data_IF_095691423749
#
_entry.id   IF_095691423749
#
_cell.length_a   1.000
_cell.length_b   1.000
_cell.length_c   1.000
_cell.angle_alpha   90.00
_cell.angle_beta   90.00
_cell.angle_gamma   90.00
#
_symmetry.space_group_name_H-M   'P 1'
#
loop_
_entity.id
_entity.type
_entity.pdbx_description
1 polymer ?
#
# COMPACT_ATOMS: atom_id res chain seq x y z
N UNK A 1 8.66 -23.21 -21.05
CA UNK A 1 7.84 -23.71 -20.24
C UNK A 1 7.01 -22.95 -19.54
N UNK A 2 5.98 -22.98 -19.83
CA UNK A 2 4.45 -22.23 -19.73
C UNK A 2 4.59 -21.22 -18.46
N UNK A 3 5.18 -21.54 -17.17
CA UNK A 3 5.54 -21.00 -16.12
C UNK A 3 6.35 -19.32 -16.13
N UNK A 4 7.70 -19.37 -17.03
CA UNK A 4 8.15 -18.78 -17.69
C UNK A 4 7.63 -17.58 -18.10
N UNK A 5 6.06 -17.82 -18.97
CA UNK A 5 5.68 -17.07 -19.59
C UNK A 5 4.41 -16.26 -19.16
N UNK A 6 4.26 -16.38 -17.91
CA UNK A 6 3.14 -15.78 -17.00
C UNK A 6 3.53 -14.04 -17.22
N UNK A 7 2.81 -13.34 -17.43
CA UNK A 7 3.08 -11.90 -18.14
C UNK A 7 2.36 -11.06 -16.56
N UNK A 8 1.40 -11.63 -16.23
CA UNK A 8 0.40 -11.25 -15.15
C UNK A 8 1.23 -10.43 -13.53
N UNK A 9 1.89 -9.77 -13.68
CA UNK A 9 2.81 -9.11 -13.15
C UNK A 9 3.48 -7.56 -13.57
N UNK A 10 3.89 -7.07 -12.51
CA UNK A 10 4.71 -5.47 -13.08
C UNK A 10 5.67 -4.93 -12.08
N UNK A 11 6.66 -4.07 -11.74
CA UNK A 11 7.52 -3.70 -10.92
C UNK A 11 7.06 -1.98 -10.86
N UNK A 12 7.06 -1.35 -9.70
CA UNK A 12 6.68 -0.11 -9.69
C UNK A 12 7.88 0.55 -8.53
N UNK A 13 8.56 1.32 -8.96
CA UNK A 13 9.77 2.29 -8.32
C UNK A 13 8.64 3.11 -7.31
N UNK A 14 9.09 3.03 -5.88
CA UNK A 14 8.36 3.68 -4.78
C UNK A 14 8.87 4.83 -4.55
N UNK A 15 10.52 4.77 -4.53
CA UNK A 15 11.11 5.49 -3.98
C UNK A 15 12.84 5.45 -4.72
N UNK A 16 13.62 6.45 -5.13
CA UNK A 16 14.79 6.76 -5.24
C UNK A 16 15.82 7.78 -4.08
N UNK A 17 16.25 7.31 -3.62
CA UNK A 17 17.31 8.12 -2.58
C UNK A 17 18.05 8.75 -3.44
N UNK A 18 19.12 9.64 -2.95
CA UNK A 18 20.00 10.88 -3.15
C UNK A 18 21.19 9.63 -3.31
N UNK A 19 21.46 9.14 -2.55
CA UNK A 19 22.89 8.22 -2.41
C UNK A 19 22.48 7.01 -3.31
N UNK A 20 21.58 7.17 -3.89
CA UNK A 20 21.12 5.83 -5.09
C UNK A 20 20.44 4.31 -4.53
N UNK A 21 20.00 4.57 -3.25
CA UNK A 21 19.15 3.14 -2.83
C UNK A 21 17.66 3.48 -3.74
N UNK A 22 17.26 2.39 -3.46
CA UNK A 22 15.80 1.91 -4.20
C UNK A 22 14.97 1.62 -3.41
N UNK A 23 13.53 1.63 -3.24
CA UNK A 23 12.74 1.47 -2.88
C UNK A 23 11.54 0.72 -3.97
N UNK A 24 11.11 -0.52 -4.12
CA UNK A 24 10.28 -0.95 -5.31
C UNK A 24 9.75 -2.12 -4.86
N UNK A 25 8.21 -2.04 -5.56
CA UNK A 25 7.70 -3.25 -5.04
C UNK A 25 7.68 -4.11 -6.87
N UNK A 26 7.49 -5.35 -6.21
CA UNK A 26 7.34 -6.10 -7.50
C UNK A 26 5.68 -7.01 -7.24
N UNK A 27 4.51 -7.28 -8.32
CA UNK A 27 3.25 -7.24 -7.42
C UNK A 27 2.62 -7.68 -8.74
N UNK A 28 2.06 -9.36 -8.62
CA UNK A 28 1.17 -9.90 -9.86
C UNK A 28 1.29 -11.81 -9.05
N UNK A 29 1.69 -11.91 -10.33
CA UNK A 29 2.20 -13.39 -9.98
C UNK A 29 4.25 -13.68 -10.14
N UNK A 30 4.14 -14.12 -8.97
CA UNK A 30 5.50 -14.75 -9.22
C UNK A 30 6.16 -16.11 -9.43
N UNK A 31 6.54 -15.71 -10.54
CA UNK A 31 7.26 -16.68 -11.25
C UNK A 31 8.35 -17.46 -10.98
N UNK A 32 9.29 -17.05 -10.00
CA UNK A 32 10.16 -17.48 -9.47
C UNK A 32 10.89 -17.60 -8.21
N UNK A 33 11.50 -17.77 -7.80
CA UNK A 33 12.51 -17.65 -6.16
C UNK A 33 11.37 -18.24 -5.06
N UNK A 34 11.48 -17.95 -3.84
CA UNK A 34 10.74 -18.97 -2.85
C UNK A 34 9.19 -18.58 -2.57
N UNK A 35 9.01 -17.48 -3.58
CA UNK A 35 7.24 -17.44 -3.17
C UNK A 35 6.70 -17.99 -4.94
N UNK A 36 7.60 -18.52 -5.49
CA UNK A 36 6.91 -19.12 -7.08
C UNK A 36 5.44 -19.93 -6.62
N UNK A 37 4.81 -19.48 -7.82
CA UNK A 37 3.54 -19.76 -7.99
C UNK A 37 1.83 -19.11 -7.20
N UNK A 38 2.83 -17.92 -5.81
CA UNK A 38 2.08 -17.37 -5.37
C UNK A 38 1.70 -15.67 -6.53
N UNK A 39 0.45 -15.32 -5.74
CA UNK A 39 0.39 -13.65 -5.95
C UNK A 39 0.24 -13.14 -5.35
N UNK A 40 0.77 -12.04 -5.04
CA UNK A 40 0.37 -10.84 -4.13
C UNK A 40 1.40 -9.85 -4.61
N UNK A 41 2.31 -8.66 -3.60
CA UNK A 41 2.94 -7.54 -3.36
C UNK A 41 4.30 -8.47 -3.14
N UNK A 42 5.41 -7.94 -3.24
CA UNK A 42 6.63 -8.09 -2.49
C UNK A 42 7.54 -6.85 -2.56
N UNK A 43 8.15 -6.38 -1.17
CA UNK A 43 8.70 -5.16 -1.31
C UNK A 43 10.13 -5.54 -1.29
N UNK A 44 10.75 -4.24 -2.29
CA UNK A 44 12.42 -4.52 -2.13
C UNK A 44 13.41 -3.64 -1.81
N UNK A 45 14.28 -3.60 -1.13
CA UNK A 45 14.75 -2.73 -1.20
C UNK A 45 16.29 -2.82 -2.04
N UNK A 46 16.90 -1.95 -2.64
CA UNK A 46 18.15 -2.13 -3.58
C UNK A 46 18.85 -0.98 -2.57
N UNK A 47 20.01 -1.60 -2.46
CA UNK A 47 21.62 -0.78 -1.83
C UNK A 47 22.88 -0.42 -3.04
N UNK A 48 22.64 0.53 -3.27
CA UNK A 48 23.69 1.05 -3.97
C UNK A 48 25.26 1.13 -3.80
N UNK A 49 25.23 0.83 -2.53
CA UNK A 49 26.42 0.96 -1.67
C UNK A 49 27.09 -0.48 -1.65
N UNK A 50 26.38 -1.73 -1.62
CA UNK A 50 26.42 -3.10 -2.06
C UNK A 50 26.30 -3.72 -2.93
N UNK A 51 25.53 -2.75 -3.70
CA UNK A 51 24.92 -3.57 -4.83
C UNK A 51 24.26 -5.11 -4.52
N UNK A 52 22.88 -4.75 -4.13
CA UNK A 52 22.13 -6.04 -3.65
C UNK A 52 21.29 -5.49 -3.10
N UNK A 53 20.18 -6.13 -3.97
CA UNK A 53 18.69 -6.40 -3.51
C UNK A 53 18.38 -7.44 -2.57
N UNK A 54 17.24 -6.68 -1.92
CA UNK A 54 17.26 -7.10 -0.76
C UNK A 54 15.38 -7.19 -0.32
N UNK A 55 14.69 -8.65 -0.42
CA UNK A 55 13.48 -9.37 -0.19
C UNK A 55 13.37 -8.90 1.15
N UNK A 56 12.25 -7.40 1.56
CA UNK A 56 12.26 -7.04 3.03
C UNK A 56 10.64 -8.07 3.69
N UNK A 57 9.86 -7.67 2.29
CA UNK A 57 8.15 -8.68 3.03
C UNK A 57 7.71 -8.77 1.62
N UNK A 58 7.21 -10.13 1.90
CA UNK A 58 5.98 -11.02 0.89
C UNK A 58 4.70 -10.71 1.51
N UNK A 59 3.53 -9.87 0.75
CA UNK A 59 2.31 -10.00 0.98
C UNK A 59 1.18 -10.74 0.20
N UNK A 60 1.27 -12.21 0.73
CA UNK A 60 0.29 -12.73 -0.38
C UNK A 60 -1.11 -11.92 -0.72
N UNK A 61 -1.25 -12.23 -1.75
CA UNK A 61 -3.11 -11.83 -2.17
C UNK A 61 -3.61 -12.77 -3.20
N UNK A 62 -4.80 -12.65 -3.03
CA UNK A 62 -5.99 -13.38 -4.30
C UNK A 62 -6.12 -12.23 -5.20
N UNK A 63 -6.14 -11.31 -5.26
CA UNK A 63 -6.27 -10.11 -6.08
C UNK A 63 -5.93 -10.91 -7.90
N UNK A 64 -5.99 -10.06 -8.87
CA UNK A 64 -5.86 -10.14 -9.85
C UNK A 64 -4.54 -9.10 -10.36
N UNK A 65 -3.66 -9.27 -11.29
CA UNK A 65 -2.72 -8.48 -11.20
C UNK A 65 -3.27 -6.61 -11.83
N UNK A 66 -4.55 -6.51 -12.42
CA UNK A 66 -5.00 -5.67 -12.87
C UNK A 66 -5.63 -4.94 -11.85
N UNK A 67 -6.35 -5.77 -10.51
CA UNK A 67 -6.63 -4.28 -9.36
C UNK A 67 -5.23 -4.52 -9.02
N UNK A 68 -4.53 -5.03 -8.50
CA UNK A 68 -3.24 -4.38 -7.93
C UNK A 68 -2.80 -3.90 -8.17
N UNK A 69 -2.36 -3.28 -9.83
CA UNK A 69 -2.01 -2.01 -10.40
C UNK A 69 -2.81 -0.81 -10.32
N UNK A 70 -3.89 -1.12 -10.20
CA UNK A 70 -4.83 0.29 -10.04
C UNK A 70 -4.43 0.47 -8.36
N UNK A 71 -4.73 -0.51 -7.66
CA UNK A 71 -5.00 -0.36 -6.17
C UNK A 71 -3.03 0.20 -5.66
N UNK A 72 -2.15 -0.34 -6.05
CA UNK A 72 -1.01 0.42 -5.83
C UNK A 72 -0.39 1.51 -6.51
N UNK A 73 -1.45 2.25 -7.48
CA UNK A 73 -1.53 3.55 -8.24
C UNK A 73 -2.48 4.46 -7.65
N UNK A 74 -3.19 3.81 -6.68
CA UNK A 74 -3.84 4.71 -5.65
C UNK A 74 -3.47 4.87 -5.00
N UNK A 75 -2.83 3.77 -4.04
CA UNK A 75 -1.53 4.88 -2.46
C UNK A 75 -0.09 3.92 -2.97
N UNK A 76 0.49 4.08 -3.33
CA UNK A 76 1.98 4.18 -2.49
C UNK A 76 2.84 4.96 -1.89
N UNK A 77 3.52 4.57 -1.00
CA UNK A 77 4.12 5.86 -0.37
C UNK A 77 5.16 5.69 0.87
N UNK A 78 6.07 6.38 1.01
CA UNK A 78 7.19 6.03 2.24
C UNK A 78 7.36 7.22 2.94
N UNK A 79 7.08 7.31 3.93
CA UNK A 79 7.46 8.15 5.26
C UNK A 79 9.05 8.77 5.10
N UNK A 80 9.13 9.72 6.04
CA UNK A 80 10.71 9.77 6.03
C UNK A 80 11.36 9.33 7.41
N UNK A 81 10.62 8.27 8.14
CA UNK A 81 11.37 6.80 8.87
C UNK A 81 11.04 5.43 7.91
N UNK A 82 10.94 6.20 7.34
CA UNK A 82 10.96 4.06 5.84
C UNK A 82 9.64 3.25 6.39
N UNK A 83 8.41 3.83 6.25
CA UNK A 83 7.27 3.64 6.33
C UNK A 83 7.02 3.37 5.17
N UNK A 84 6.44 2.36 4.53
CA UNK A 84 5.78 2.01 3.38
C UNK A 84 3.95 1.81 3.62
N UNK A 85 3.52 3.07 3.03
CA UNK A 85 2.12 2.59 3.05
C UNK A 85 1.36 2.23 1.52
N UNK A 86 0.98 1.30 1.58
CA UNK A 86 0.35 0.48 0.95
C UNK A 86 -1.57 0.78 0.82
N UNK A 87 -2.28 0.77 -0.39
CA UNK A 87 -3.41 0.36 -0.45
C UNK A 87 -3.82 -0.70 -1.63
N UNK A 88 -4.41 -1.97 -1.42
CA UNK A 88 -4.50 -3.07 -2.53
C UNK A 88 -5.13 -4.03 -1.54
N UNK A 89 -6.06 -4.66 -2.32
CA UNK A 89 -7.37 -5.73 -2.46
C UNK A 89 -7.82 -5.38 -0.49
N UNK A 90 -8.49 -4.01 -0.95
CA UNK A 90 -9.26 -3.33 0.30
C UNK A 90 -9.20 -2.93 1.67
N UNK A 91 -7.28 -3.23 1.59
CA UNK A 91 -6.88 -3.05 2.98
C UNK A 91 -5.35 -1.52 2.73
N UNK A 92 -5.20 -1.19 3.81
CA UNK A 92 -4.41 -0.28 4.24
C UNK A 92 -3.13 -0.52 4.88
N UNK A 93 -2.22 -0.89 4.21
CA UNK A 93 -1.26 -1.73 4.97
C UNK A 93 0.09 -0.69 4.84
N UNK A 94 0.66 -0.69 6.78
CA UNK A 94 1.96 -0.41 6.49
C UNK A 94 3.39 -1.35 6.74
N UNK A 95 4.16 -1.66 6.03
CA UNK A 95 5.47 -2.16 5.70
C UNK A 95 6.53 -1.28 6.46
N UNK A 96 7.09 -1.65 7.96
CA UNK A 96 8.54 -1.49 8.16
C UNK A 96 9.70 -2.02 7.59
N UNK A 97 9.89 -0.73 6.70
CA UNK A 97 10.96 -1.41 5.03
C UNK A 97 12.54 -2.23 5.75
N UNK A 98 13.01 -0.75 6.97
CA UNK A 98 13.79 -1.76 8.18
C UNK A 98 13.94 -2.82 8.51
N UNK A 99 12.42 -3.40 9.28
CA UNK A 99 12.41 -4.09 9.49
C UNK A 99 11.85 -6.14 9.16
N UNK A 100 11.76 -5.39 8.10
CA UNK A 100 11.01 -6.61 7.12
C UNK A 100 9.39 -7.21 7.44
N UNK A 101 8.73 -6.11 8.33
CA UNK A 101 7.70 -6.50 8.29
C UNK A 101 6.41 -5.52 8.50
N UNK A 102 5.20 -6.17 8.38
CA UNK A 102 4.04 -5.26 7.88
C UNK A 102 3.10 -5.56 8.99
N UNK A 103 1.95 -4.68 8.77
CA UNK A 103 0.84 -5.17 9.61
C UNK A 103 -0.22 -4.20 8.64
N UNK A 104 -1.73 -4.47 9.32
CA UNK A 104 -2.41 -3.79 8.32
C UNK A 104 -3.46 -2.93 9.42
N UNK A 105 -3.41 -1.60 8.73
CA UNK A 105 -3.87 -0.51 9.29
C UNK A 105 -5.97 -0.20 9.42
N UNK A 106 -5.95 -1.36 8.46
CA UNK A 106 -7.37 -0.91 8.03
C UNK A 106 -7.78 -1.97 7.20
N UNK A 107 -9.12 -2.67 7.34
CA UNK A 107 -9.58 -4.04 6.60
C UNK A 107 -11.11 -3.63 5.61
N UNK A 108 -10.79 -3.61 4.69
CA UNK A 108 -12.56 -3.67 4.20
C UNK A 108 -12.60 -2.52 3.65
N UNK A 109 -11.66 -1.23 3.31
CA UNK A 109 -11.82 0.17 2.59
C UNK A 109 -12.66 -0.05 1.14
N UNK A 110 -13.79 0.18 1.09
CA UNK A 110 -13.88 0.46 -0.38
C UNK A 110 -13.38 1.95 -1.07
N UNK A 111 -12.84 1.27 -2.71
CA UNK A 111 -11.62 1.86 -3.50
C UNK A 111 -12.81 2.89 -3.52
N UNK A 112 -13.90 3.11 -3.60
CA UNK A 112 -14.72 4.36 -3.53
C UNK A 112 -14.59 5.48 -2.62
N UNK A 113 -14.70 5.09 -1.53
CA UNK A 113 -14.57 5.49 0.35
C UNK A 113 -13.33 5.65 0.60
N UNK A 114 -12.30 6.06 -0.25
CA UNK A 114 -11.02 6.01 -0.02
C UNK A 114 -10.60 7.27 -1.18
N UNK A 115 -9.65 8.02 -0.22
CA UNK A 115 -8.77 9.42 -0.90
C UNK A 115 -7.25 9.82 -0.48
N UNK A 116 -6.75 10.01 -1.72
CA UNK A 116 -5.19 10.40 -0.98
C UNK A 116 -4.65 11.83 -1.52
N UNK A 117 -4.17 12.48 -0.22
CA UNK A 117 -3.54 13.60 -1.09
C UNK A 117 -2.98 13.69 -2.19
N UNK A 118 -2.48 14.81 -3.13
CA UNK A 118 -1.81 15.16 -4.34
C UNK A 118 -0.09 14.19 -4.16
N UNK A 119 0.01 14.58 -2.89
CA UNK A 119 1.44 14.36 -2.20
C UNK A 119 1.26 12.64 -1.92
N UNK A 120 0.47 12.19 -1.86
CA UNK A 120 0.04 10.87 -0.97
C UNK A 120 0.54 10.31 0.38
N UNK A 121 1.03 11.89 0.91
CA UNK A 121 1.33 11.83 2.79
C UNK A 121 0.15 11.87 3.37
N UNK A 122 -0.82 11.75 2.92
CA UNK A 122 -2.26 11.98 3.51
C UNK A 122 -2.87 11.34 2.71
N UNK A 123 -4.22 10.19 3.83
CA UNK A 123 -5.49 9.82 3.42
C UNK A 123 -6.53 9.79 3.99
N UNK A 124 -7.52 9.63 3.69
CA UNK A 124 -8.69 9.56 4.43
C UNK A 124 -9.89 8.35 3.60
N UNK A 125 -10.43 7.99 4.78
CA UNK A 125 -11.79 6.74 4.45
C UNK A 125 -12.65 6.38 5.74
N UNK A 126 -13.86 6.32 4.39
CA UNK A 126 -14.90 5.78 5.40
C UNK A 126 -14.60 4.37 6.37
N UNK A 127 -14.90 4.28 7.35
CA UNK A 127 -15.12 2.85 7.68
C UNK A 127 -16.14 2.18 7.86
N UNK A 128 -16.21 0.74 7.21
CA UNK A 128 -17.49 0.32 6.47
C UNK A 128 -17.93 -0.42 7.49
N UNK A 129 -17.01 -0.99 8.16
CA UNK A 129 -17.87 -2.08 9.00
C UNK A 129 -17.10 -2.05 10.61
N UNK A 130 -18.02 -2.67 11.64
CA UNK A 130 -17.68 -2.70 12.80
C UNK A 130 -18.57 -1.45 13.83
N UNK A 131 -17.98 -1.16 15.28
CA UNK A 131 -18.89 -0.15 15.77
C UNK A 131 -18.55 1.30 15.17
N UNK A 132 -17.14 1.26 14.62
CA UNK A 132 -17.40 2.74 14.15
C UNK A 132 -17.92 3.15 12.43
N UNK A 133 -18.42 2.16 12.06
CA UNK A 133 -18.69 2.11 10.36
C UNK A 133 -19.44 3.28 10.50
N UNK A 134 -19.57 4.35 9.52
CA UNK A 134 -19.62 5.78 8.99
C UNK A 134 -18.43 6.87 9.42
N UNK A 135 -17.80 5.97 10.54
CA UNK A 135 -16.51 7.15 10.75
C UNK A 135 -15.51 7.67 9.40
N UNK A 136 -15.48 8.87 9.22
CA UNK A 136 -14.33 8.92 8.75
C UNK A 136 -13.01 9.24 9.19
N UNK A 137 -11.70 8.09 8.96
CA UNK A 137 -10.59 8.09 9.28
C UNK A 137 -9.75 8.68 8.65
N UNK A 138 -9.15 9.90 8.99
CA UNK A 138 -7.72 10.35 8.48
C UNK A 138 -6.26 10.03 8.94
N UNK A 139 -5.50 10.03 8.32
CA UNK A 139 -4.24 9.59 8.29
C UNK A 139 -3.04 10.90 7.92
N UNK A 140 -2.16 11.37 8.87
CA UNK A 140 -0.80 12.09 8.15
C UNK A 140 0.19 10.78 8.16
N UNK A 141 0.80 10.17 6.82
CA UNK A 141 1.71 9.10 6.96
C UNK A 141 2.89 9.31 7.44
N UNK A 142 3.77 10.16 7.47
CA UNK A 142 4.76 11.38 8.08
C UNK A 142 5.14 11.19 9.56
N UNK A 143 3.46 11.29 9.75
CA UNK A 143 3.42 11.81 11.84
C UNK A 143 2.55 10.56 12.33
N UNK A 144 1.68 9.48 11.56
CA UNK A 144 1.16 9.03 12.21
C UNK A 144 -0.13 9.28 12.98
N UNK A 145 -0.52 10.08 12.75
CA UNK A 145 -1.57 10.85 13.48
C UNK A 145 -2.40 10.46 12.68
N UNK A 146 -3.57 9.94 13.33
CA UNK A 146 -4.92 9.63 13.53
C UNK A 146 -6.31 10.41 13.48
N UNK A 147 -7.16 11.02 12.48
CA UNK A 147 -8.45 11.65 12.96
C UNK A 147 -9.29 11.19 12.78
N UNK A 148 -10.09 10.93 13.78
CA UNK A 148 -11.59 10.34 13.56
C UNK A 148 -12.79 11.58 13.08
N UNK A 149 -13.91 11.29 12.58
CA UNK A 149 -14.53 12.25 12.47
C UNK A 149 -16.12 11.44 12.32
N UNK A 150 -16.76 11.28 13.40
CA UNK A 150 -18.19 10.36 13.61
C UNK A 150 -19.03 11.38 13.52
N UNK A 151 -19.91 10.50 12.40
CA UNK A 151 -21.59 11.25 12.33
C UNK A 151 -22.37 11.24 13.68
N UNK A 152 -22.83 12.12 13.24
CA UNK A 152 -24.12 12.63 14.15
C UNK A 152 -25.34 11.93 14.16
N UNK A 153 -26.30 12.21 14.94
CA UNK A 153 -27.38 10.66 14.49
C UNK A 153 -28.12 11.66 13.45
N UNK A 154 -28.42 10.67 12.32
CA UNK A 154 -28.99 11.20 10.99
C UNK A 154 -27.98 11.55 10.44
N UNK A 155 -27.08 11.79 10.38
CA UNK A 155 -25.71 12.26 9.48
C UNK A 155 -25.49 10.91 8.62
N UNK A 156 -24.71 11.17 7.36
CA UNK A 156 -24.61 10.57 6.83
C UNK A 156 -22.98 11.15 6.42
N UNK A 157 -21.99 10.43 6.46
CA UNK A 157 -19.84 11.18 6.11
C UNK A 157 -20.37 10.26 4.88
N UNK A 158 -19.59 11.21 3.90
CA UNK A 158 -18.19 10.45 2.57
C UNK A 158 -17.00 12.04 2.18
N UNK A 159 -16.33 10.58 1.79
CA UNK A 159 -14.73 11.58 1.95
C UNK A 159 -14.85 11.80 0.35
N UNK A 160 -14.46 12.96 0.24
CA UNK A 160 -14.90 13.57 -1.40
C UNK A 160 -13.15 14.20 -1.94
N UNK A 161 -12.30 13.80 -1.11
CA UNK A 161 -11.18 14.45 -1.67
C UNK A 161 -9.94 15.17 -0.45
N UNK A 162 -8.63 15.75 -0.77
CA UNK A 162 -8.34 17.12 -0.30
C UNK A 162 -8.47 18.21 -1.26
N UNK A 163 -8.57 19.56 -0.34
CA UNK A 163 -7.93 20.47 -1.01
C UNK A 163 -6.27 20.86 -1.62
N UNK A 164 -6.60 21.10 -2.64
CA UNK A 164 -5.20 22.09 -2.94
C UNK A 164 -4.86 22.80 -2.29
#
# INVERSE_FOLDING_TARGET
DFRDSRMEHDIKIIRVEEDGDVDFVLYGYMNRGIHEGYSGVCVYHYSNDQNVVEEKVFIPSTESYEFLKVDLGTLSYVSGDNQLYLLFAENLYRVDINGGTYEILEKGISNEEFVVSETNAHSAWRVQEGERAGTIREIDFDTRKLREITPQNGEQLRVLGFFK
#
